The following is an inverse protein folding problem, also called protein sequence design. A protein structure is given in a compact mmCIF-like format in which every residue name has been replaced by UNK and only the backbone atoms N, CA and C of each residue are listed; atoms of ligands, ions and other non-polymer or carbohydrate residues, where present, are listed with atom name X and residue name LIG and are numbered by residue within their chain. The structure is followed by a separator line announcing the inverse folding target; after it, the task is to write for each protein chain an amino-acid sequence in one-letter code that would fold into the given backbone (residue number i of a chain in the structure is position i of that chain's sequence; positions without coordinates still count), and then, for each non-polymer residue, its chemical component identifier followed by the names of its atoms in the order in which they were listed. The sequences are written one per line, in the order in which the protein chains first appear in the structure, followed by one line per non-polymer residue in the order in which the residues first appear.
data_IF_272392110302
#
_entry.id   IF_272392110302
#
_cell.length_a   1.000
_cell.length_b   1.000
_cell.length_c   1.000
_cell.angle_alpha   90.00
_cell.angle_beta   90.00
_cell.angle_gamma   90.00
#
_symmetry.space_group_name_H-M   'P 1'
#
loop_
_entity.id
_entity.type
_entity.pdbx_description
1 polymer ?
#
# COMPACT_ATOMS: atom_id res chain seq x y z
N UNK A 1 13.45 -15.85 -18.06
CA UNK A 1 12.70 -15.89 -18.45
C UNK A 1 11.60 -14.75 -19.48
N UNK A 2 10.63 -15.84 -19.85
CA UNK A 2 10.06 -14.98 -20.24
C UNK A 2 8.81 -14.82 -19.87
N UNK A 3 8.35 -15.02 -19.00
CA UNK A 3 7.33 -14.54 -18.17
C UNK A 3 7.33 -13.07 -17.65
N UNK A 4 8.73 -12.38 -17.88
CA UNK A 4 8.95 -11.35 -16.84
C UNK A 4 8.55 -10.21 -18.41
N UNK A 5 8.03 -10.69 -19.36
CA UNK A 5 7.61 -10.08 -20.24
C UNK A 5 6.31 -9.41 -20.56
N UNK A 6 5.80 -9.30 -21.49
CA UNK A 6 4.77 -8.30 -21.97
C UNK A 6 3.10 -8.59 -20.51
N UNK A 7 3.20 -9.78 -20.11
CA UNK A 7 1.84 -10.48 -19.57
C UNK A 7 1.90 -9.97 -18.17
N UNK A 8 3.32 -9.74 -17.57
CA UNK A 8 3.45 -9.56 -16.26
C UNK A 8 3.00 -7.94 -16.49
N UNK A 9 3.73 -6.82 -17.42
CA UNK A 9 3.32 -5.70 -17.43
C UNK A 9 2.10 -5.44 -17.47
N UNK A 10 1.61 -5.94 -18.43
CA UNK A 10 -0.34 -6.04 -18.30
C UNK A 10 -0.46 -6.15 -17.61
N UNK A 11 -0.84 -6.73 -16.81
CA UNK A 11 -1.31 -7.01 -14.77
C UNK A 11 -1.19 -5.71 -14.49
N UNK A 12 0.20 -5.48 -14.26
CA UNK A 12 0.54 -4.57 -13.67
C UNK A 12 -0.34 -3.07 -13.84
N UNK A 13 -0.57 -3.12 -14.83
CA UNK A 13 -1.33 -1.85 -15.81
C UNK A 13 -2.85 -2.03 -15.54
N UNK A 14 -3.10 -3.10 -15.67
CA UNK A 14 -4.22 -2.97 -15.16
C UNK A 14 -4.59 -2.99 -13.90
N UNK A 15 -3.86 -3.43 -12.58
CA UNK A 15 -3.79 -3.39 -11.27
C UNK A 15 -3.75 -1.47 -11.16
N UNK A 16 -2.54 -1.23 -11.75
CA UNK A 16 -2.74 0.71 -11.81
C UNK A 16 -4.04 1.42 -12.19
N UNK A 17 -4.54 0.94 -13.18
CA UNK A 17 -5.85 1.55 -13.57
C UNK A 17 -7.07 1.00 -12.79
N UNK A 18 -6.87 -0.03 -12.50
CA UNK A 18 -8.01 -0.40 -11.47
C UNK A 18 -8.03 0.53 -10.03
N UNK A 19 -7.05 0.54 -9.28
CA UNK A 19 -6.73 1.29 -8.13
C UNK A 19 -6.89 2.89 -8.34
N UNK A 20 -6.40 3.28 -9.47
CA UNK A 20 -6.44 4.99 -9.85
C UNK A 20 -8.18 5.01 -9.78
N UNK A 21 -9.13 4.54 -10.37
CA UNK A 21 -10.19 4.51 -10.18
C UNK A 21 -11.03 4.13 -8.86
N UNK A 22 -10.40 3.71 -8.15
CA UNK A 22 -11.23 3.30 -6.71
C UNK A 22 -10.30 4.35 -5.91
N UNK A 23 -9.66 5.62 -6.40
CA UNK A 23 -9.00 7.16 -5.68
C UNK A 23 -7.79 6.56 -4.86
N UNK A 24 -7.02 5.68 -5.42
CA UNK A 24 -5.60 5.58 -4.88
C UNK A 24 -4.86 6.42 -5.13
N UNK A 25 -4.17 6.65 -3.83
CA UNK A 25 -3.02 7.88 -4.18
C UNK A 25 -1.64 7.02 -3.83
N UNK A 26 -1.54 6.17 -3.64
CA UNK A 26 -0.16 5.43 -3.74
C UNK A 26 -0.75 4.06 -3.67
N UNK A 27 0.40 2.97 -4.71
CA UNK A 27 -0.12 1.97 -4.08
C UNK A 27 1.47 0.84 -3.94
N UNK A 28 1.48 -0.23 -3.45
CA UNK A 28 2.62 -1.02 -3.19
C UNK A 28 2.19 -2.18 -4.19
N UNK A 29 3.10 -2.84 -4.12
CA UNK A 29 2.85 -4.59 -4.68
C UNK A 29 4.28 -5.08 -4.42
N UNK A 30 4.12 -6.23 -4.22
CA UNK A 30 5.04 -7.14 -3.53
C UNK A 30 5.14 -8.27 -4.32
N UNK A 31 6.35 -8.15 -5.18
CA UNK A 31 6.26 -9.52 -5.99
C UNK A 31 7.28 -10.78 -6.10
N UNK A 32 7.80 -11.72 -5.93
CA UNK A 32 8.78 -12.21 -6.02
C UNK A 32 9.05 -12.22 -4.31
N UNK A 33 8.79 -12.00 -3.30
CA UNK A 33 9.07 -11.35 -1.95
C UNK A 33 9.59 -10.00 -1.51
N UNK A 34 9.88 -9.45 -2.79
CA UNK A 34 10.01 -7.82 -2.84
C UNK A 34 8.80 -6.99 -3.06
N UNK A 35 8.88 -6.21 -2.27
CA UNK A 35 8.25 -4.48 -2.19
C UNK A 35 8.18 -3.71 -2.76
N UNK A 36 7.46 -3.04 -3.75
CA UNK A 36 7.94 -1.77 -4.01
C UNK A 36 6.68 -1.01 -4.49
N UNK A 37 7.14 0.31 -4.61
CA UNK A 37 6.18 1.26 -5.00
C UNK A 37 5.37 1.30 -6.36
N UNK A 38 4.09 1.12 -6.60
CA UNK A 38 3.34 0.90 -7.14
C UNK A 38 3.53 2.32 -8.23
N UNK A 39 2.85 2.76 -7.93
CA UNK A 39 2.61 4.31 -8.24
C UNK A 39 2.19 5.71 -7.00
N UNK A 40 2.73 6.72 -6.96
CA UNK A 40 2.17 7.56 -5.96
C UNK A 40 3.94 7.45 -4.89
N UNK A 41 3.07 8.41 -3.78
CA UNK A 41 4.32 8.47 -2.59
C UNK A 41 3.73 7.71 -1.44
N UNK A 42 3.62 7.21 -1.20
CA UNK A 42 3.94 6.45 0.03
C UNK A 42 4.47 7.25 1.46
N UNK A 43 4.28 7.23 2.72
CA UNK A 43 5.15 8.10 3.75
C UNK A 43 5.94 6.96 3.82
N UNK A 44 7.44 8.05 4.51
CA UNK A 44 8.26 7.49 4.59
C UNK A 44 8.93 6.26 5.26
N UNK A 45 9.29 5.13 5.37
CA UNK A 45 9.25 3.84 5.89
C UNK A 45 7.98 3.06 5.63
N UNK A 46 6.86 3.32 5.33
CA UNK A 46 6.06 2.67 5.06
C UNK A 46 6.49 1.39 4.45
N UNK A 47 6.91 1.76 3.27
CA UNK A 47 7.08 0.08 2.46
C UNK A 47 8.16 -0.39 2.81
N UNK A 48 8.90 -0.01 3.67
CA UNK A 48 10.17 -1.13 4.22
C UNK A 48 9.22 -2.17 5.64
N UNK A 49 8.26 -1.15 6.09
CA UNK A 49 7.77 -1.58 7.07
C UNK A 49 6.57 -2.60 6.58
N UNK A 50 6.29 -2.55 5.29
CA UNK A 50 5.15 -3.47 5.15
C UNK A 50 6.21 -4.97 4.56
N UNK A 51 7.38 -4.17 4.17
CA UNK A 51 7.99 -5.74 2.94
C UNK A 51 8.41 -6.29 4.56
N UNK A 52 8.54 -6.08 5.50
CA UNK A 52 8.92 -6.73 6.73
C UNK A 52 8.21 -7.22 7.23
N UNK A 53 6.92 -6.91 7.36
CA UNK A 53 5.90 -7.87 7.48
C UNK A 53 5.35 -9.01 6.90
N UNK A 54 5.39 -8.92 5.55
CA UNK A 54 4.95 -9.79 4.67
C UNK A 54 5.76 -10.47 4.47
N UNK A 55 6.88 -10.32 4.81
CA UNK A 55 8.66 -11.23 4.80
C UNK A 55 8.21 -12.08 5.83
N UNK A 56 7.84 -12.02 6.61
CA UNK A 56 7.78 -12.41 8.14
C UNK A 56 6.33 -13.79 8.02
N UNK A 57 5.63 -13.25 7.08
CA UNK A 57 4.01 -13.74 6.94
C UNK A 57 4.48 -14.80 5.82
N UNK A 58 5.48 -14.80 5.10
CA UNK A 58 5.77 -15.31 3.94
C UNK A 58 5.18 -15.26 3.01
N UNK A 59 4.42 -14.01 2.79
CA UNK A 59 3.09 -13.36 1.52
C UNK A 59 4.73 -13.25 1.15
N UNK A 60 4.31 -13.76 -0.43
CA UNK A 60 5.85 -13.24 -1.68
C UNK A 60 4.80 -12.54 -2.65
N UNK A 61 3.40 -12.54 -2.58
CA UNK A 61 2.62 -11.85 -3.51
C UNK A 61 1.50 -10.89 -3.25
N UNK A 62 1.36 -9.59 -3.46
CA UNK A 62 0.16 -9.12 -2.97
C UNK A 62 0.36 -8.00 -2.92
N UNK A 63 -0.62 -7.06 -2.92
CA UNK A 63 -0.91 -5.23 -3.19
C UNK A 63 -1.60 -5.00 -2.08
N UNK A 64 -1.25 -3.46 -1.96
CA UNK A 64 -2.13 -3.02 -0.93
C UNK A 64 -1.81 -1.50 -1.95
N UNK A 65 -2.64 -0.39 -1.13
CA UNK A 65 -2.58 1.01 -1.30
C UNK A 65 -3.32 1.50 -0.61
N UNK A 66 -3.16 3.27 -0.95
CA UNK A 66 -4.12 4.56 0.24
C UNK A 66 -4.98 4.52 -0.77
N UNK A 67 -6.61 4.85 -0.48
CA UNK A 67 -7.50 5.43 -1.15
C UNK A 67 -8.32 6.21 0.01
N UNK A 68 -8.22 7.23 -1.01
CA UNK A 68 -9.16 8.87 -0.39
C UNK A 68 -7.95 10.03 -0.17
N UNK A 69 -8.33 10.60 0.70
CA UNK A 69 -7.29 11.92 1.44
C UNK A 69 -8.44 12.47 2.87
N UNK A 70 -6.78 13.08 3.77
CA UNK A 70 -7.15 13.23 4.74
C UNK A 70 -7.99 12.17 5.54
N UNK A 71 -9.13 12.56 6.41
CA UNK A 71 -9.96 11.93 7.27
C UNK A 71 -10.54 10.79 6.39
N UNK A 72 -10.84 10.56 4.64
CA UNK A 72 -10.95 9.69 4.31
C UNK A 72 -10.25 8.62 4.05
N UNK A 73 -8.94 8.51 4.29
CA UNK A 73 -8.04 7.78 3.93
C UNK A 73 -8.12 6.62 4.25
N UNK A 74 -8.00 5.12 3.68
CA UNK A 74 -8.35 4.30 4.01
C UNK A 74 -7.49 3.11 3.11
N UNK A 75 -7.24 2.18 3.57
CA UNK A 75 -6.10 1.29 3.04
C UNK A 75 -7.13 0.34 2.34
N UNK A 76 -6.66 -0.54 1.18
CA UNK A 76 -7.07 -1.11 -0.04
C UNK A 76 -5.98 -2.33 0.15
N UNK A 77 -6.66 -3.47 0.31
CA UNK A 77 -6.04 -4.79 -0.05
C UNK A 77 -6.61 -5.74 -0.96
N UNK A 78 -5.18 -6.46 -1.22
CA UNK A 78 -5.39 -7.94 -2.07
C UNK A 78 -6.70 -8.44 -1.41
N UNK A 79 -7.66 -8.91 -2.20
CA UNK A 79 -8.35 -9.91 -1.31
C UNK A 79 -8.02 -11.39 -0.21
N UNK A 80 -6.70 -11.57 -1.41
CA UNK A 80 -6.36 -13.51 -0.23
C UNK A 80 -5.64 -12.59 0.87
N UNK A 81 -5.19 -11.72 1.19
CA UNK A 81 -4.37 -10.96 2.19
C UNK A 81 -5.35 -10.90 3.78
N UNK A 82 -4.45 -12.29 4.57
CA UNK A 82 -4.82 -12.24 5.86
C UNK A 82 -4.96 -11.12 6.85
N UNK A 83 -6.68 -11.12 7.59
CA UNK A 83 -7.07 -10.15 8.00
C UNK A 83 -5.52 -10.02 9.03
N UNK A 84 -5.17 -10.94 9.73
CA UNK A 84 -4.19 -10.58 10.86
C UNK A 84 -2.82 -9.79 9.91
N UNK A 85 -2.56 -9.51 8.56
CA UNK A 85 -1.42 -9.28 8.25
C UNK A 85 -1.71 -7.82 7.71
N UNK A 86 -3.47 -7.77 7.45
CA UNK A 86 -4.00 -6.17 6.70
C UNK A 86 -3.99 -5.31 8.33
N UNK A 87 -4.13 -6.41 9.52
CA UNK A 87 -4.32 -5.31 10.48
C UNK A 87 -2.56 -4.92 11.18
N UNK A 88 -1.55 -6.21 10.58
CA UNK A 88 -0.27 -5.18 11.13
C UNK A 88 -0.28 -3.93 10.42
N UNK A 89 -0.72 -4.65 9.24
CA UNK A 89 -0.19 -3.04 8.35
C UNK A 89 -0.77 -1.54 8.45
N UNK A 90 -2.15 -2.00 8.76
CA UNK A 90 -2.72 -0.57 9.45
C UNK A 90 -1.80 -0.11 10.67
N UNK A 91 -1.20 -0.70 11.51
CA UNK A 91 -0.78 -0.04 13.12
C UNK A 91 0.11 0.13 12.34
N UNK A 92 1.23 -0.13 11.40
CA UNK A 92 2.07 0.71 10.38
C UNK A 92 1.84 2.04 10.09
N UNK A 93 1.07 2.32 9.50
CA UNK A 93 0.44 3.30 8.43
C UNK A 93 -0.09 4.04 9.05
N UNK A 94 -0.10 5.18 8.79
CA UNK A 94 -0.11 6.79 9.14
C UNK A 94 -0.68 7.41 8.38
N UNK A 95 -2.04 7.42 8.74
CA UNK A 95 -3.10 7.98 7.90
C UNK A 95 -2.30 9.08 7.80
N UNK A 96 -2.89 10.41 6.71
CA UNK A 96 -2.73 11.56 6.79
C UNK A 96 -3.52 12.42 7.40
N UNK A 97 -3.17 13.67 8.05
CA UNK A 97 -4.09 14.20 8.88
C UNK A 97 -3.46 15.42 8.25
N UNK A 98 -5.00 16.59 8.68
CA UNK A 98 -4.74 17.84 8.62
C UNK A 98 -3.98 18.60 9.25
N UNK A 99 -3.29 19.51 8.40
CA UNK A 99 -2.01 20.12 8.85
C UNK A 99 -2.42 21.31 10.45
N UNK A 100 -3.68 21.50 9.85
CA UNK A 100 -3.78 22.51 10.65
C UNK A 100 -3.94 21.82 12.16
N UNK A 101 -4.90 20.35 12.80
CA UNK A 101 -4.54 20.13 13.69
C UNK A 101 -3.55 20.14 14.34
N UNK A 102 -2.70 20.25 13.89
CA UNK A 102 -1.59 20.01 14.79
C UNK A 102 -1.94 20.94 16.47
N UNK A 103 -1.89 20.77 16.20
CA UNK A 103 -1.75 21.11 16.34
C UNK A 103 -1.88 21.04 17.51
N UNK A 104 -2.30 21.46 17.24
CA UNK A 104 -2.44 21.24 17.91
C UNK A 104 -2.44 20.84 18.67
N UNK A 105 -2.17 21.04 18.41
CA UNK A 105 -1.88 20.45 19.19
C UNK A 105 -2.26 20.93 20.25
N UNK A 106 -1.96 20.69 20.15
CA UNK A 106 -1.41 21.18 20.84
C UNK A 106 -1.48 21.20 21.36
N UNK A 107 -1.57 21.22 21.61
CA UNK A 107 -1.08 20.52 22.18
C UNK A 107 -1.13 20.87 22.99
N UNK A 108 -1.03 20.84 23.01
CA UNK A 108 -0.69 20.35 23.37
C UNK A 108 -0.25 20.30 23.64
#
# INVERSE_FOLDING_TARGET
MAESGPRTQGRRLALIAALRLRGAQFALLRDGGRTQTLFGKPPTGFVSACDEILEQKGIRRTWLAQAGRGARARLLFAEDLPEGVRQRIRNVWTPPRRPTTAGSGKRA
#
